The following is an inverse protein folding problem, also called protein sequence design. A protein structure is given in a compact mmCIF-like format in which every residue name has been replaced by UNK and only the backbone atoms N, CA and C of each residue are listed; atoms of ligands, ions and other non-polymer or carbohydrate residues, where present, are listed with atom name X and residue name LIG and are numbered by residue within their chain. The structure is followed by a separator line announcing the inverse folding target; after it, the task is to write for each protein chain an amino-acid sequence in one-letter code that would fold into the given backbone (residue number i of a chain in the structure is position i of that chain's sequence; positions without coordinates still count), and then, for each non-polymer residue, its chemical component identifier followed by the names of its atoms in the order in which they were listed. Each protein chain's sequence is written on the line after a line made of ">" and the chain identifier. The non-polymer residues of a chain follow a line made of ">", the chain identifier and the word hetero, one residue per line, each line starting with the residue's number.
data_IF_966058111697
#
_entry.id   IF_966058111697
#
_cell.length_a   1.000
_cell.length_b   1.000
_cell.length_c   1.000
_cell.angle_alpha   90.00
_cell.angle_beta   90.00
_cell.angle_gamma   90.00
#
_symmetry.space_group_name_H-M   'P 1'
#
loop_
_entity.id
_entity.type
_entity.pdbx_description
1 polymer ?
#
# COMPACT_ATOMS: atom_id res chain seq x y z
N UNK A 1 -18.85 11.63 -17.56
CA UNK A 1 -19.75 11.32 -16.57
C UNK A 1 -18.46 11.61 -15.48
N UNK A 2 -19.05 13.08 -14.07
CA UNK A 2 -18.95 13.15 -12.95
C UNK A 2 -18.34 12.26 -11.92
N UNK A 3 -17.31 11.16 -12.22
CA UNK A 3 -16.71 10.31 -11.47
C UNK A 3 -16.66 11.30 -9.69
N UNK A 4 -18.10 10.31 -8.95
CA UNK A 4 -18.02 11.75 -7.56
C UNK A 4 -16.92 10.83 -6.78
N UNK A 5 -15.90 11.56 -7.18
CA UNK A 5 -14.29 11.18 -6.18
C UNK A 5 -14.69 11.28 -4.43
N UNK A 6 -15.17 12.00 -4.14
CA UNK A 6 -16.21 12.15 -2.88
C UNK A 6 -17.00 10.90 -2.21
N UNK A 7 -17.71 10.13 -3.40
CA UNK A 7 -18.20 9.06 -2.77
C UNK A 7 -17.53 7.91 -2.54
N UNK A 8 -16.57 7.77 -3.53
CA UNK A 8 -15.59 6.71 -3.42
C UNK A 8 -15.18 6.53 -1.85
N UNK A 9 -14.71 7.64 -1.69
CA UNK A 9 -14.45 8.06 -0.03
C UNK A 9 -15.19 7.66 0.89
N UNK A 10 -16.41 8.12 0.58
CA UNK A 10 -17.59 7.76 1.89
C UNK A 10 -18.46 6.46 1.50
N UNK A 11 -18.23 5.67 0.61
CA UNK A 11 -19.32 5.04 0.17
C UNK A 11 -18.64 4.19 -0.81
N UNK A 12 -17.18 3.10 -0.38
CA UNK A 12 -16.17 2.17 -1.16
C UNK A 12 -17.40 1.26 -1.89
N UNK A 13 -18.76 0.43 -1.12
CA UNK A 13 -19.29 -0.61 -1.64
C UNK A 13 -20.11 0.34 -2.91
N UNK A 14 -20.92 1.36 -2.98
CA UNK A 14 -21.69 2.06 -4.17
C UNK A 14 -20.63 2.07 -5.41
N UNK A 15 -19.67 2.78 -5.25
CA UNK A 15 -18.33 3.26 -6.14
C UNK A 15 -17.76 1.66 -6.82
N UNK A 16 -17.46 0.52 -5.83
CA UNK A 16 -17.53 -0.80 -6.89
C UNK A 16 -18.57 -1.02 -7.53
N UNK A 17 -19.62 -1.45 -7.11
CA UNK A 17 -21.04 -1.88 -7.53
C UNK A 17 -20.62 -1.16 -9.30
N UNK A 18 -20.54 0.08 -9.24
CA UNK A 18 -20.86 1.25 -10.74
C UNK A 18 -19.47 0.51 -11.19
N UNK A 19 -18.35 0.24 -10.68
CA UNK A 19 -17.06 -0.16 -11.58
C UNK A 19 -16.85 -1.44 -12.22
N UNK A 20 -17.69 -2.37 -11.50
CA UNK A 20 -17.96 -3.99 -11.73
C UNK A 20 -19.03 -3.93 -12.60
N UNK A 21 -19.54 -3.18 -12.87
CA UNK A 21 -20.53 -2.68 -14.09
C UNK A 21 -19.88 -2.68 -15.00
N UNK A 22 -19.28 -1.76 -15.35
CA UNK A 22 -18.17 -0.88 -16.74
C UNK A 22 -17.25 -2.22 -17.14
N UNK A 23 -16.59 -2.53 -15.86
CA UNK A 23 -15.42 -3.84 -16.27
C UNK A 23 -14.01 -2.81 -17.10
N UNK A 24 -14.17 -1.56 -16.99
CA UNK A 24 -12.94 -0.45 -17.57
C UNK A 24 -11.97 -0.21 -17.05
N UNK A 25 -10.98 -0.37 -16.88
CA UNK A 25 -9.57 -0.30 -16.36
C UNK A 25 -9.37 1.56 -15.92
N UNK A 26 -10.17 1.68 -17.23
CA UNK A 26 -9.53 3.25 -17.26
C UNK A 26 -10.08 3.85 -15.58
N UNK A 27 -11.13 3.77 -15.27
CA UNK A 27 -11.49 4.02 -13.94
C UNK A 27 -10.52 3.83 -12.76
N UNK A 28 -10.28 2.24 -12.27
CA UNK A 28 -8.85 2.26 -11.57
C UNK A 28 -8.01 2.58 -11.77
N UNK A 29 -7.76 2.92 -13.04
CA UNK A 29 -6.04 3.75 -13.15
C UNK A 29 -6.03 5.35 -12.81
N UNK A 30 -7.37 5.93 -13.07
CA UNK A 30 -7.89 7.49 -12.90
C UNK A 30 -7.34 7.64 -11.22
N UNK A 31 -8.21 6.85 -10.47
CA UNK A 31 -7.87 6.62 -8.86
C UNK A 31 -6.75 5.82 -8.39
N UNK A 32 -5.61 5.33 -8.90
CA UNK A 32 -4.55 4.95 -8.95
C UNK A 32 -3.60 6.50 -9.19
N UNK A 33 -4.26 7.14 -10.47
CA UNK A 33 -3.28 8.44 -10.99
C UNK A 33 -3.57 9.79 -9.68
N UNK A 34 -4.20 9.97 -9.29
CA UNK A 34 -5.19 10.42 -7.92
C UNK A 34 -4.79 10.23 -6.39
N UNK A 35 -4.84 8.99 -6.40
CA UNK A 35 -3.72 8.48 -5.08
C UNK A 35 -2.73 8.38 -5.21
N UNK A 36 -1.89 8.11 -6.43
CA UNK A 36 -0.40 8.32 -6.59
C UNK A 36 0.26 10.14 -6.27
N UNK A 37 -0.85 11.35 -7.19
CA UNK A 37 -0.35 12.20 -6.81
C UNK A 37 -0.49 12.72 -5.05
N UNK A 38 -1.72 12.01 -4.58
CA UNK A 38 -1.95 12.49 -3.40
C UNK A 38 -0.78 11.88 -2.49
N UNK A 39 -0.22 11.03 -2.84
CA UNK A 39 0.99 9.98 -1.72
C UNK A 39 1.91 10.92 -2.46
N UNK A 40 2.58 11.55 -3.72
CA UNK A 40 3.70 12.35 -4.00
C UNK A 40 4.04 13.46 -3.15
N UNK A 41 3.01 14.39 -3.25
CA UNK A 41 2.69 15.66 -1.89
C UNK A 41 2.82 14.90 -0.71
N UNK A 42 2.17 14.11 -0.33
CA UNK A 42 2.56 13.75 1.17
C UNK A 42 3.99 13.60 1.56
N UNK A 43 4.73 12.35 0.56
CA UNK A 43 5.81 12.04 0.24
C UNK A 43 6.96 13.54 0.07
N UNK A 44 6.61 14.48 -0.25
CA UNK A 44 7.13 15.85 -0.34
C UNK A 44 7.42 16.62 0.84
N UNK A 45 5.95 16.26 1.58
CA UNK A 45 6.10 17.54 2.48
C UNK A 45 6.87 16.72 3.58
N UNK A 46 6.88 15.30 4.14
CA UNK A 46 7.51 14.59 4.58
C UNK A 46 8.68 14.80 4.86
N UNK A 47 9.20 14.57 3.28
CA UNK A 47 10.87 14.47 3.22
C UNK A 47 11.36 16.60 3.61
N UNK A 48 10.63 17.31 3.21
CA UNK A 48 10.72 18.60 4.05
C UNK A 48 10.99 18.65 5.56
N UNK A 49 9.77 17.94 6.33
CA UNK A 49 9.97 18.40 7.75
C UNK A 49 10.84 17.35 8.09
N UNK A 50 11.69 16.01 7.52
CA UNK A 50 12.31 15.21 7.77
C UNK A 50 14.07 15.87 7.08
N UNK A 51 14.41 16.49 6.56
CA UNK A 51 15.43 17.66 5.90
C UNK A 51 16.56 17.73 7.02
N UNK A 52 16.19 18.20 7.81
CA UNK A 52 17.19 18.34 9.26
C UNK A 52 17.49 17.36 10.26
N UNK A 53 17.59 16.13 10.10
CA UNK A 53 17.67 15.38 11.12
C UNK A 53 18.31 14.20 10.57
N UNK A 54 18.63 13.70 10.08
CA UNK A 54 18.97 12.29 9.13
C UNK A 54 20.23 12.75 8.46
N UNK A 55 21.26 12.33 8.60
CA UNK A 55 22.65 11.95 8.42
C UNK A 55 22.27 10.52 7.18
N UNK A 56 22.27 10.75 6.00
CA UNK A 56 22.74 10.57 5.27
C UNK A 56 23.46 8.86 4.69
N UNK A 57 23.87 8.42 5.67
CA UNK A 57 24.90 7.02 5.81
C UNK A 57 24.06 6.26 5.81
N UNK A 58 24.32 5.38 4.77
CA UNK A 58 24.13 3.53 4.78
C UNK A 58 22.62 3.34 4.51
N UNK A 59 21.78 4.13 4.15
CA UNK A 59 20.40 3.86 3.95
C UNK A 59 19.37 4.48 2.55
N UNK A 60 19.29 3.83 1.76
CA UNK A 60 18.70 4.10 0.61
C UNK A 60 17.43 4.69 1.19
N UNK A 61 16.62 4.31 1.76
CA UNK A 61 14.98 5.00 2.03
C UNK A 61 15.33 6.35 2.47
N UNK A 62 16.30 6.55 3.44
CA UNK A 62 16.83 7.62 4.30
C UNK A 62 17.68 8.86 3.40
N UNK A 63 17.85 8.19 2.12
CA UNK A 63 17.98 9.38 0.72
C UNK A 63 17.00 9.68 -0.04
N UNK A 64 16.18 8.60 -0.41
CA UNK A 64 14.82 9.37 -1.02
C UNK A 64 14.07 9.89 -0.18
N UNK A 65 14.06 10.20 1.19
CA UNK A 65 13.21 11.40 2.25
C UNK A 65 13.86 12.47 2.00
N UNK A 66 15.04 12.27 2.11
CA UNK A 66 15.97 13.70 2.45
C UNK A 66 15.94 14.75 1.09
N UNK A 67 15.27 14.47 -0.11
CA UNK A 67 15.12 15.29 -0.71
C UNK A 67 13.90 15.40 -1.42
N UNK A 68 13.02 16.28 -0.72
CA UNK A 68 11.21 16.22 -1.60
C UNK A 68 10.85 16.33 -3.31
N UNK A 69 11.79 16.24 -3.77
CA UNK A 69 11.43 16.40 -5.19
C UNK A 69 11.87 14.63 -5.47
N UNK A 70 12.46 14.14 -5.43
CA UNK A 70 12.80 12.39 -5.01
C UNK A 70 12.18 11.80 -4.24
N UNK A 71 11.80 12.35 -2.75
CA UNK A 71 10.14 11.57 -2.29
C UNK A 71 8.99 11.75 -3.03
N UNK A 72 8.96 12.93 -3.54
CA UNK A 72 7.48 13.43 -4.34
C UNK A 72 7.43 12.06 -5.54
N UNK A 73 8.49 11.92 -6.55
CA UNK A 73 8.45 11.23 -7.75
C UNK A 73 8.51 9.54 -6.97
N UNK A 74 9.55 9.24 -6.47
CA UNK A 74 9.45 7.79 -5.44
C UNK A 74 8.00 7.04 -5.10
N UNK A 75 7.44 8.28 -4.18
CA UNK A 75 6.00 7.95 -4.02
C UNK A 75 4.58 7.80 -4.91
N UNK A 76 5.24 8.87 -6.02
CA UNK A 76 3.96 8.80 -6.87
C UNK A 76 3.94 7.30 -7.62
N UNK A 77 5.56 6.71 -8.25
CA UNK A 77 5.73 5.62 -8.38
C UNK A 77 5.51 4.60 -7.53
N UNK A 78 5.90 4.70 -6.71
CA UNK A 78 5.34 3.62 -5.80
C UNK A 78 3.63 3.09 -6.10
N UNK A 79 2.94 4.18 -5.90
CA UNK A 79 1.61 4.00 -6.13
C UNK A 79 1.40 3.82 -6.74
N UNK A 80 1.51 4.32 -8.40
CA UNK A 80 1.07 4.02 -9.66
C UNK A 80 1.97 2.49 -10.09
N UNK A 81 3.22 2.48 -10.19
CA UNK A 81 3.64 0.95 -10.57
C UNK A 81 3.30 -0.10 -9.21
N UNK A 82 3.25 0.71 -8.03
CA UNK A 82 2.69 -0.61 -7.34
C UNK A 82 1.63 -1.19 -7.08
N UNK A 83 0.41 -0.33 -7.28
CA UNK A 83 -0.69 -0.59 -7.65
C UNK A 83 -1.20 -1.41 -8.56
N UNK A 84 -0.48 -1.02 -10.30
CA UNK A 84 -0.59 -1.55 -11.27
C UNK A 84 0.15 -3.34 -11.19
N UNK A 85 0.99 -3.28 -10.75
CA UNK A 85 1.73 -4.29 -10.36
C UNK A 85 1.31 -5.22 -9.35
N UNK A 86 0.98 -4.19 -8.22
CA UNK A 86 0.25 -5.13 -7.32
C UNK A 86 -0.84 -5.47 -7.25
N UNK A 87 -2.09 -5.32 -8.67
CA UNK A 87 -2.84 -5.39 -8.96
C UNK A 87 -2.65 -6.98 -9.71
N UNK A 88 -2.06 -6.77 -10.72
CA UNK A 88 -1.18 -8.19 -11.41
C UNK A 88 -1.02 -9.37 -10.23
N UNK A 89 0.09 -8.99 -9.16
CA UNK A 89 0.17 -10.13 -8.06
C UNK A 89 -0.72 -10.36 -7.68
N UNK A 90 -1.63 -9.53 -7.25
CA UNK A 90 -3.27 -9.81 -6.11
C UNK A 90 -4.20 -10.85 -7.30
N UNK A 91 -4.19 -10.56 -8.46
CA UNK A 91 -4.98 -11.40 -9.29
C UNK A 91 -3.96 -12.76 -9.42
N UNK A 92 -2.95 -12.91 -9.15
CA UNK A 92 -2.07 -14.12 -9.02
C UNK A 92 -2.31 -14.86 -7.73
N UNK A 93 -2.52 -14.31 -7.16
CA UNK A 93 -2.80 -14.93 -5.89
C UNK A 93 -4.15 -15.26 -5.18
N UNK A 94 -5.45 -14.65 -5.97
CA UNK A 94 -6.56 -14.67 -6.10
C UNK A 94 -6.68 -15.98 -6.55
N UNK A 95 -6.23 -15.73 -8.22
CA UNK A 95 -6.31 -16.97 -8.97
C UNK A 95 -5.53 -18.39 -8.32
N UNK A 96 -4.73 -18.48 -7.85
CA UNK A 96 -3.90 -19.46 -6.77
C UNK A 96 -5.10 -20.13 -5.59
N UNK A 97 -5.90 -19.71 -5.65
CA UNK A 97 -7.27 -19.73 -4.53
C UNK A 97 -8.23 -20.10 -5.70
N UNK A 98 -8.62 -20.35 -7.07
CA UNK A 98 -9.23 -20.56 -7.53
C UNK A 98 -10.70 -19.55 -7.85
N UNK A 99 -9.89 -18.27 -7.46
CA UNK A 99 -11.73 -17.78 -7.74
C UNK A 99 -11.26 -16.96 -9.23
N UNK A 100 -12.27 -16.27 -9.33
CA UNK A 100 -12.86 -15.41 -10.50
C UNK A 100 -11.53 -14.00 -10.29
N UNK A 101 -10.12 -14.37 -11.61
CA UNK A 101 -9.33 -13.96 -11.07
C UNK A 101 -9.23 -12.91 -12.36
N UNK A 102 -9.24 -11.78 -12.75
CA UNK A 102 -9.03 -10.81 -13.88
C UNK A 102 -7.83 -9.57 -13.13
N UNK A 103 -7.56 -9.22 -14.19
CA UNK A 103 -6.50 -7.82 -14.27
C UNK A 103 -7.14 -6.85 -13.52
N UNK A 104 -8.03 -6.83 -14.21
CA UNK A 104 -8.92 -5.64 -13.60
C UNK A 104 -9.50 -5.76 -11.95
N UNK A 105 -9.62 -7.17 -11.96
CA UNK A 105 -10.09 -6.97 -10.42
C UNK A 105 -9.05 -6.18 -9.33
N UNK A 106 -7.89 -7.29 -9.88
CA UNK A 106 -6.65 -6.81 -8.81
C UNK A 106 -6.50 -5.22 -9.08
N UNK A 107 -6.28 -4.35 -9.73
CA UNK A 107 -6.12 -3.09 -9.78
C UNK A 107 -7.19 -2.39 -9.76
N UNK A 108 -8.14 -2.51 -9.53
CA UNK A 108 -9.73 -2.11 -8.97
C UNK A 108 -9.39 -2.25 -7.55
N UNK A 109 -9.34 -3.05 -6.71
CA UNK A 109 -9.17 -3.94 -5.74
C UNK A 109 -8.27 -3.00 -5.18
N UNK A 110 -6.98 -2.69 -5.46
CA UNK A 110 -5.88 -1.97 -5.13
C UNK A 110 -6.11 -1.06 -4.84
N UNK A 111 -6.67 -0.13 -6.08
CA UNK A 111 -7.13 1.36 -6.78
C UNK A 111 -7.77 1.96 -5.39
N UNK A 112 -8.81 1.05 -5.08
CA UNK A 112 -10.00 1.84 -4.04
C UNK A 112 -9.19 1.21 -2.62
N UNK A 113 -8.21 0.88 -2.46
CA UNK A 113 -7.15 1.11 -1.19
C UNK A 113 -6.84 1.94 -1.17
N UNK A 114 -6.32 1.95 -2.24
CA UNK A 114 -5.02 3.57 -2.30
C UNK A 114 -5.72 4.65 -2.49
N UNK A 115 -6.91 4.74 -2.41
CA UNK A 115 -7.53 6.36 -2.14
C UNK A 115 -7.60 6.21 0.01
N UNK A 116 -8.34 5.71 0.24
CA UNK A 116 -7.92 6.12 1.71
C UNK A 116 -6.65 6.21 2.52
N UNK A 117 -5.83 5.31 1.95
CA UNK A 117 -4.15 5.07 2.50
C UNK A 117 -3.80 6.69 2.15
N UNK A 118 -4.01 6.65 0.80
CA UNK A 118 -3.05 7.97 0.45
C UNK A 118 -3.47 9.96 1.18
N UNK A 119 -5.19 9.22 1.34
CA UNK A 119 -5.32 10.92 2.47
C UNK A 119 -5.11 10.57 3.78
N UNK A 120 -4.83 9.10 4.24
CA UNK A 120 -4.52 9.20 6.02
C UNK A 120 -2.95 10.04 5.70
N UNK A 121 -1.96 9.44 4.69
CA UNK A 121 -0.37 9.58 4.53
C UNK A 121 -0.80 11.62 4.14
N UNK A 122 -1.63 12.11 3.94
CA UNK A 122 -1.54 13.18 3.58
C UNK A 122 -2.06 13.77 4.99
N UNK A 123 -2.90 13.74 5.54
CA UNK A 123 -3.04 14.07 6.91
C UNK A 123 -2.32 13.93 7.85
N UNK A 124 -1.65 12.66 7.71
CA UNK A 124 0.07 12.67 8.44
C UNK A 124 0.95 13.38 7.63
N UNK A 125 1.59 13.64 7.30
CA UNK A 125 2.70 14.82 6.20
C UNK A 125 2.24 15.92 6.48
N UNK A 126 0.95 16.30 6.40
CA UNK A 126 0.08 17.67 6.88
C UNK A 126 0.61 17.99 8.79
N UNK A 127 0.20 17.04 9.43
CA UNK A 127 0.34 17.26 10.75
C UNK A 127 1.79 17.33 11.23
N UNK A 128 2.75 16.14 10.61
CA UNK A 128 4.15 15.84 10.37
C UNK A 128 4.94 17.99 10.81
N UNK A 129 4.21 18.80 10.38
CA UNK A 129 4.79 20.11 10.04
C UNK A 129 4.90 20.93 11.09
N UNK A 130 3.84 20.25 12.42
CA UNK A 130 3.67 20.99 13.95
C UNK A 130 4.55 19.97 14.05
N UNK A 131 6.05 20.64 15.09
CA UNK A 131 6.89 19.52 15.69
C UNK A 131 6.50 19.28 17.39
N UNK A 132 6.86 17.97 17.16
CA UNK A 132 6.68 17.30 18.38
C UNK A 132 5.61 16.64 18.40
N UNK A 133 4.05 17.49 18.51
CA UNK A 133 2.72 16.80 19.13
C UNK A 133 1.77 16.62 17.58
N UNK A 134 2.59 17.24 16.22
CA UNK A 134 1.71 16.70 15.14
C UNK A 134 2.25 15.33 14.72
N UNK A 135 3.63 14.52 14.54
CA UNK A 135 3.44 13.19 14.35
C UNK A 135 2.77 12.69 15.19
N UNK A 136 2.38 12.69 16.47
CA UNK A 136 1.55 11.94 17.45
C UNK A 136 0.18 11.82 16.94
N UNK A 137 -0.40 12.74 17.09
CA UNK A 137 -2.07 13.45 16.21
C UNK A 137 -2.32 12.24 14.77
N UNK A 138 -0.80 13.02 13.93
CA UNK A 138 -1.34 12.31 12.40
C UNK A 138 -1.15 10.98 12.51
N UNK A 139 -0.28 10.53 13.47
CA UNK A 139 -0.21 9.00 13.64
C UNK A 139 -1.40 7.97 13.78
N UNK A 140 -2.39 8.70 15.02
CA UNK A 140 -3.50 8.16 15.43
C UNK A 140 -4.55 8.45 14.27
N UNK A 141 -4.93 9.73 13.57
CA UNK A 141 -5.50 9.78 12.58
C UNK A 141 -5.11 8.90 11.08
N UNK A 142 -3.84 9.10 11.29
CA UNK A 142 -3.37 8.08 9.99
C UNK A 142 -3.71 6.77 9.49
N UNK A 143 -3.78 5.96 11.29
CA UNK A 143 -4.07 4.56 11.68
C UNK A 143 -5.71 4.61 11.16
N UNK A 144 -6.51 5.43 11.72
CA UNK A 144 -7.77 5.47 11.31
C UNK A 144 -8.23 4.72 9.84
N UNK A 145 -7.42 5.82 8.69
CA UNK A 145 -7.34 5.70 7.49
C UNK A 145 -6.77 4.78 7.04
N UNK A 146 -5.69 4.48 7.40
CA UNK A 146 -5.28 3.15 7.23
C UNK A 146 -6.24 1.71 7.40
N UNK A 147 -6.92 1.63 8.71
CA UNK A 147 -8.10 0.50 9.19
C UNK A 147 -8.80 0.63 7.92
N UNK A 148 -9.38 1.89 7.67
CA UNK A 148 -10.21 2.02 6.46
C UNK A 148 -9.90 1.42 5.28
N UNK A 149 -8.87 1.65 4.92
CA UNK A 149 -8.00 1.15 3.80
C UNK A 149 -8.14 -0.45 3.98
N UNK A 150 -7.85 -1.08 5.11
CA UNK A 150 -7.44 -2.20 5.28
C UNK A 150 -8.85 -3.00 4.85
N UNK A 151 -10.12 -2.22 5.51
CA UNK A 151 -11.30 -2.51 5.59
C UNK A 151 -12.40 -2.38 4.03
N UNK A 152 -11.51 -1.90 3.52
CA UNK A 152 -11.76 -1.42 1.91
C UNK A 152 -11.01 -2.49 1.00
N UNK A 153 -9.80 -3.10 1.64
CA UNK A 153 -9.28 -3.79 0.97
C UNK A 153 -10.17 -5.06 0.57
N UNK A 154 -10.39 -5.23 2.00
CA UNK A 154 -11.29 -6.47 2.18
C UNK A 154 -12.69 -6.95 1.37
N UNK A 155 -13.34 -5.88 1.29
CA UNK A 155 -14.25 -5.30 0.82
C UNK A 155 -14.44 -5.84 -0.62
N UNK A 156 -13.34 -4.98 -1.15
CA UNK A 156 -13.24 -4.51 -2.47
C UNK A 156 -12.79 -6.13 -3.30
N UNK A 157 -12.14 -6.59 -2.23
CA UNK A 157 -11.63 -8.62 -2.78
C UNK A 157 -12.86 -9.24 -3.25
N UNK A 158 -13.48 -9.58 -1.71
CA UNK A 158 -14.67 -9.92 -1.73
C UNK A 158 -15.71 -9.87 -3.26
N UNK A 159 -15.88 -8.27 -3.42
CA UNK A 159 -16.73 -7.62 -4.73
C UNK A 159 -16.27 -8.11 -6.18
N UNK A 160 -15.51 -7.61 -5.69
CA UNK A 160 -14.59 -7.85 -7.34
C UNK A 160 -14.19 -9.25 -7.93
N UNK A 161 -13.68 -10.52 -6.86
CA UNK A 161 -13.14 -11.58 -6.95
C UNK A 161 -14.45 -12.45 -7.11
N UNK A 162 -15.84 -11.90 -6.40
CA UNK A 162 -16.78 -12.93 -6.36
C UNK A 162 -16.79 -14.12 -5.61
N UNK A 163 -16.19 -14.00 -4.85
CA UNK A 163 -14.71 -14.75 -3.39
C UNK A 163 -15.93 -14.65 -2.37
N UNK A 164 -16.06 -15.99 -1.56
CA UNK A 164 -16.22 -15.82 0.10
C UNK A 164 -15.86 -15.30 0.94
N UNK A 165 -15.99 -15.13 1.97
CA UNK A 165 -15.47 -14.24 3.35
C UNK A 165 -14.56 -15.22 3.60
N UNK A 166 -14.48 -15.69 3.87
CA UNK A 166 -12.71 -16.50 4.22
C UNK A 166 -11.86 -16.88 3.53
N UNK A 167 -12.50 -16.78 1.86
CA UNK A 167 -11.48 -16.99 0.67
C UNK A 167 -10.96 -15.27 0.31
N UNK A 168 -11.63 -14.49 0.77
CA UNK A 168 -11.03 -12.99 1.05
C UNK A 168 -10.26 -12.99 1.43
N UNK A 169 -11.00 -13.42 2.80
CA UNK A 169 -9.72 -13.00 4.35
C UNK A 169 -8.36 -13.93 4.04
N UNK A 170 -8.39 -15.29 3.16
CA UNK A 170 -6.89 -15.93 3.00
C UNK A 170 -6.27 -15.06 2.14
N UNK A 171 -7.02 -14.35 1.12
CA UNK A 171 -6.24 -13.47 -0.12
C UNK A 171 -5.65 -12.59 -0.21
N UNK A 172 -6.51 -11.52 1.49
CA UNK A 172 -6.03 -10.38 1.96
C UNK A 172 -4.66 -10.40 2.46
N UNK A 173 -4.75 -11.95 3.27
CA UNK A 173 -3.85 -12.11 4.42
C UNK A 173 -2.64 -12.85 3.59
N UNK A 174 -2.77 -13.46 3.03
CA UNK A 174 -1.25 -14.09 2.13
C UNK A 174 -0.78 -12.87 1.34
N UNK A 175 -1.34 -11.62 0.62
CA UNK A 175 -1.04 -10.68 -0.19
C UNK A 175 -0.21 -10.13 0.89
N UNK A 176 -0.83 -9.55 2.01
CA UNK A 176 0.17 -8.97 3.06
C UNK A 176 0.96 -9.24 3.52
N UNK A 177 1.08 -10.50 4.36
CA UNK A 177 2.06 -11.34 4.36
C UNK A 177 3.19 -11.37 3.73
N UNK A 178 2.90 -11.72 2.34
CA UNK A 178 4.18 -11.67 1.31
C UNK A 178 4.87 -10.72 0.91
N UNK A 179 4.12 -9.15 1.19
CA UNK A 179 4.24 -7.77 1.34
C UNK A 179 5.30 -7.22 2.40
N UNK A 180 4.79 -8.05 3.86
CA UNK A 180 5.36 -7.62 4.44
C UNK A 180 6.76 -8.18 4.94
N UNK A 181 6.70 -9.31 3.88
CA UNK A 181 8.14 -10.12 4.00
C UNK A 181 9.13 -9.68 2.94
N UNK A 182 8.71 -8.97 1.84
CA UNK A 182 9.55 -8.30 0.90
C UNK A 182 10.02 -7.05 1.68
N UNK A 183 9.11 -5.99 2.49
CA UNK A 183 9.28 -5.38 2.74
C UNK A 183 10.86 -5.60 4.10
N UNK A 184 10.42 -6.34 4.76
CA UNK A 184 11.32 -6.84 5.79
C UNK A 184 12.67 -7.50 5.23
N UNK A 185 13.08 -7.85 4.17
CA UNK A 185 14.04 -8.69 3.24
C UNK A 185 14.45 -7.30 3.08
N UNK A 186 13.82 -5.87 2.39
CA UNK A 186 14.48 -5.02 1.93
C UNK A 186 15.08 -4.32 3.30
N UNK A 187 14.45 -4.08 3.99
CA UNK A 187 14.45 -2.98 5.45
C UNK A 187 16.03 -3.68 6.05
N UNK A 188 16.26 -5.09 5.71
CA UNK A 188 17.16 -5.74 6.67
C UNK A 188 18.16 -6.84 5.52
N UNK A 189 18.32 -6.11 4.82
CA UNK A 189 19.74 -6.85 3.72
C UNK A 189 20.45 -8.24 4.23
N UNK A 190 20.73 -8.07 5.61
CA UNK A 190 21.48 -8.73 6.34
C UNK A 190 20.90 -10.17 6.78
N UNK A 191 19.28 -10.25 7.26
CA UNK A 191 18.55 -11.06 7.33
C UNK A 191 18.95 -12.41 6.90
N UNK A 192 18.65 -12.71 5.50
CA UNK A 192 19.21 -13.79 4.99
C UNK A 192 20.50 -14.67 5.50
N UNK A 193 21.44 -13.80 5.95
CA UNK A 193 22.82 -14.30 6.65
C UNK A 193 22.72 -14.15 7.84
N UNK A 194 21.77 -14.50 8.38
CA UNK A 194 21.57 -14.14 10.08
C UNK A 194 20.50 -15.56 10.05
N UNK A 195 19.94 -15.75 9.22
CA UNK A 195 18.44 -16.87 9.04
C UNK A 195 19.55 -18.12 8.78
N UNK A 196 20.58 -17.85 7.94
CA UNK A 196 21.60 -19.29 7.23
C UNK A 196 22.50 -19.00 8.46
N UNK A 197 23.20 -18.54 9.55
CA UNK A 197 23.95 -18.61 10.66
C UNK A 197 23.43 -19.49 11.68
N UNK A 198 22.02 -19.01 12.09
CA UNK A 198 21.32 -19.63 12.87
C UNK A 198 21.11 -21.29 12.63
N UNK A 199 20.59 -21.47 11.26
CA UNK A 199 20.58 -22.65 10.58
C UNK A 199 21.70 -23.60 10.42
N UNK A 200 22.71 -23.01 10.40
CA UNK A 200 24.20 -23.70 10.36
C UNK A 200 24.31 -24.12 11.82
N UNK A 201 24.03 -23.35 12.75
CA UNK A 201 24.42 -24.07 14.20
C UNK A 201 24.09 -25.57 15.17
N UNK A 202 23.14 -25.67 14.11
CA UNK A 202 23.10 -27.12 14.83
C UNK A 202 24.07 -28.26 14.87
N UNK A 203 24.58 -28.20 16.29
CA UNK A 203 25.47 -29.35 16.65
C UNK A 203 25.47 -30.45 15.92
N UNK A 204 26.20 -31.34 15.18
CA UNK A 204 26.68 -32.20 14.56
C UNK A 204 25.99 -33.30 15.85
N UNK A 205 24.86 -34.20 14.97
CA UNK A 205 24.70 -35.67 15.83
C UNK A 205 25.91 -36.54 16.21
N UNK A 206 25.82 -36.38 17.75
CA UNK A 206 27.62 -36.95 18.51
C UNK A 206 27.07 -38.56 17.46
N UNK A 207 28.23 -38.96 17.32
CA UNK A 207 27.91 -40.68 17.00
C UNK A 207 27.18 -41.61 17.65
#
# INVERSE_FOLDING_TARGET
>A
MAIPIVEAFWKPQEAIEEIKKERNLSVPIVYLIIAGILTAISFALLGYSAGGTVSSEGRPLAQLLNNPGIAAVGGFLIVLIGGLLGGLYYMLVMGALKTKSDYFAGVATLAHTAMPASLGLLIVSILSLIPKAGPIIGAIIGLVFFALSAGTLYNATREFFETDMITALVGVTAFSLSISMVVLAAAFPQLPNLLSKVTSSQPPAAP
#
